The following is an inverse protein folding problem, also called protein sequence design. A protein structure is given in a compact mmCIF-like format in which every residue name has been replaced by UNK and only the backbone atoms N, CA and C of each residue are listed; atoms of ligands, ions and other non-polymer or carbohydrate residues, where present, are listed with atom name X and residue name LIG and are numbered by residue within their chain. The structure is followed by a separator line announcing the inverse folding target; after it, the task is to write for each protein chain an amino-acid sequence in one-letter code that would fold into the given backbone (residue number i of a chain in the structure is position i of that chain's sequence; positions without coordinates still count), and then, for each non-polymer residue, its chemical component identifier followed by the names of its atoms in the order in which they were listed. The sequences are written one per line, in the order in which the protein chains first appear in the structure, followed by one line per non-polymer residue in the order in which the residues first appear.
data_IF_645424920212
#
_entry.id   IF_645424920212
#
_cell.length_a   1.000
_cell.length_b   1.000
_cell.length_c   1.000
_cell.angle_alpha   90.00
_cell.angle_beta   90.00
_cell.angle_gamma   90.00
#
_symmetry.space_group_name_H-M   'P 1'
#
loop_
_entity.id
_entity.type
_entity.pdbx_description
1 polymer ?
#
# COMPACT_ATOMS: atom_id res chain seq x y z
N UNK A 1 -45.48 29.34 24.80
CA UNK A 1 -44.96 30.15 24.07
C UNK A 1 -42.97 30.59 24.28
N UNK A 2 -42.96 30.13 22.93
CA UNK A 2 -41.17 30.53 21.77
C UNK A 2 -39.99 30.15 22.81
N UNK A 3 -39.64 29.20 22.21
CA UNK A 3 -38.55 28.74 21.57
C UNK A 3 -37.30 30.03 21.40
N UNK A 4 -36.24 30.12 22.10
CA UNK A 4 -35.03 30.71 21.77
C UNK A 4 -34.14 29.98 21.20
N UNK A 5 -33.52 29.87 19.91
CA UNK A 5 -32.64 28.94 19.47
C UNK A 5 -31.43 30.14 19.09
N UNK A 6 -30.52 29.53 19.61
CA UNK A 6 -28.91 29.95 19.23
C UNK A 6 -28.65 29.75 18.19
N UNK A 7 -28.29 30.28 16.62
CA UNK A 7 -27.81 30.30 15.96
C UNK A 7 -26.34 30.09 15.88
N UNK A 8 -25.98 28.74 15.75
CA UNK A 8 -25.06 28.26 15.38
C UNK A 8 -24.15 28.96 13.97
N UNK A 9 -23.07 30.03 14.41
CA UNK A 9 -22.33 30.95 13.10
C UNK A 9 -22.07 29.98 12.54
N UNK A 10 -22.38 29.61 11.36
CA UNK A 10 -21.15 28.50 9.84
C UNK A 10 -20.27 29.39 9.28
N UNK A 11 -19.41 28.87 9.80
CA UNK A 11 -17.95 28.97 9.45
C UNK A 11 -17.58 29.41 7.86
N UNK A 12 -17.70 30.48 7.12
CA UNK A 12 -17.52 30.98 5.84
C UNK A 12 -16.15 30.24 4.74
N UNK A 13 -16.37 29.41 4.40
CA UNK A 13 -15.59 28.40 3.62
C UNK A 13 -14.43 29.86 2.48
N UNK A 14 -13.45 29.92 2.69
CA UNK A 14 -12.65 30.97 2.01
C UNK A 14 -12.41 30.35 0.87
N UNK A 15 -12.51 31.14 -0.55
CA UNK A 15 -12.20 31.15 -1.38
C UNK A 15 -12.61 29.90 -2.90
N UNK A 16 -13.00 30.61 -3.49
CA UNK A 16 -13.18 30.07 -4.41
C UNK A 16 -11.80 30.18 -5.47
N UNK A 17 -11.08 29.01 -6.06
CA UNK A 17 -10.20 28.71 -7.19
C UNK A 17 -10.97 28.69 -8.52
N UNK A 18 -10.14 29.22 -8.90
CA UNK A 18 -10.43 29.22 -10.58
C UNK A 18 -10.67 28.11 -11.27
N UNK A 19 -11.68 27.21 -12.27
CA UNK A 19 -11.17 25.66 -12.34
C UNK A 19 -11.76 25.17 -11.74
N UNK A 20 -12.37 25.35 -10.41
CA UNK A 20 -13.13 24.17 -9.38
C UNK A 20 -14.62 24.70 -9.58
N UNK A 21 -15.46 23.70 -10.11
CA UNK A 21 -16.81 24.07 -9.42
C UNK A 21 -17.00 24.31 -8.28
N UNK A 22 -17.87 25.27 -7.83
CA UNK A 22 -18.47 24.67 -6.38
C UNK A 22 -19.70 23.88 -6.60
N UNK A 23 -19.27 23.30 -5.54
CA UNK A 23 -20.28 21.69 -5.26
C UNK A 23 -21.92 22.62 -4.38
N UNK A 24 -22.89 22.63 -5.98
CA UNK A 24 -24.28 23.38 -5.41
C UNK A 24 -24.83 23.12 -4.40
N UNK A 25 -24.43 24.22 -3.22
CA UNK A 25 -25.61 23.80 -2.08
C UNK A 25 -27.15 24.08 -2.71
N UNK A 26 -27.64 23.20 -2.89
CA UNK A 26 -29.01 22.64 -2.91
C UNK A 26 -29.76 21.94 -2.25
N UNK A 27 -30.79 22.55 -1.57
CA UNK A 27 -32.04 21.93 -0.95
C UNK A 27 -31.83 20.29 -0.16
N UNK A 28 -31.29 20.28 0.84
CA UNK A 28 -31.99 19.25 1.88
C UNK A 28 -33.87 19.18 1.28
N UNK A 29 -34.35 17.99 0.69
CA UNK A 29 -35.70 17.86 0.77
C UNK A 29 -35.56 16.28 0.90
N UNK A 30 -37.00 16.00 1.68
CA UNK A 30 -37.65 14.66 2.28
C UNK A 30 -37.94 13.86 0.91
N UNK A 31 -36.94 12.57 0.52
CA UNK A 31 -37.99 11.76 -0.13
C UNK A 31 -36.59 10.61 -1.01
N UNK A 32 -36.66 9.24 -0.11
CA UNK A 32 -36.40 7.96 -1.07
C UNK A 32 -35.47 8.32 -1.35
N UNK A 33 -34.14 7.92 -1.19
CA UNK A 33 -32.76 6.82 -1.98
C UNK A 33 -32.27 7.31 -3.51
N UNK A 34 -31.13 8.52 -3.08
CA UNK A 34 -30.50 8.23 -4.47
C UNK A 34 -29.35 9.00 -3.35
N UNK A 35 -28.38 7.88 -3.02
CA UNK A 35 -27.07 8.69 -2.75
C UNK A 35 -26.16 9.67 -3.41
N UNK A 36 -26.63 10.93 -2.44
CA UNK A 36 -25.31 11.52 -3.37
C UNK A 36 -24.04 11.20 -2.58
N UNK A 37 -22.65 11.61 -2.74
CA UNK A 37 -22.11 12.42 -3.27
C UNK A 37 -20.96 11.86 -4.64
N UNK A 38 -20.75 12.25 -5.66
CA UNK A 38 -19.42 11.78 -6.65
C UNK A 38 -18.29 12.41 -6.02
N UNK A 39 -17.68 11.96 -4.83
CA UNK A 39 -16.07 11.85 -4.22
C UNK A 39 -16.00 10.42 -3.57
N UNK A 40 -16.61 9.70 -3.68
CA UNK A 40 -16.30 7.83 -2.89
C UNK A 40 -16.37 7.09 -4.25
N UNK A 41 -14.85 7.31 -5.34
CA UNK A 41 -14.16 5.62 -5.48
C UNK A 41 -14.13 4.82 -4.90
N UNK A 42 -14.40 4.78 -3.65
CA UNK A 42 -14.57 3.24 -2.81
C UNK A 42 -15.23 2.04 -3.87
N UNK A 43 -14.14 2.02 -4.58
CA UNK A 43 -14.45 0.54 -5.25
C UNK A 43 -13.64 -0.54 -4.19
N UNK A 44 -14.15 -0.67 -2.91
CA UNK A 44 -14.04 -1.32 -1.66
C UNK A 44 -13.86 -2.63 -2.36
N UNK A 45 -12.92 -3.37 -2.14
CA UNK A 45 -12.44 -4.49 -1.60
C UNK A 45 -13.43 -5.64 -1.52
N UNK A 46 -13.10 -6.10 -2.31
CA UNK A 46 -13.44 -7.83 -2.15
C UNK A 46 -13.18 -8.12 -3.41
N UNK A 47 -11.81 -8.45 -3.43
CA UNK A 47 -11.03 -9.48 -4.21
C UNK A 47 -10.98 -10.20 -3.63
N UNK A 48 -11.73 -11.64 -3.00
CA UNK A 48 -10.76 -12.66 -1.87
C UNK A 48 -9.19 -13.25 -2.79
N UNK A 49 -8.26 -12.38 -2.37
CA UNK A 49 -7.16 -12.79 -2.71
C UNK A 49 -6.76 -13.48 -1.91
N UNK A 50 -6.78 -14.73 -3.44
CA UNK A 50 -5.80 -16.13 -2.80
C UNK A 50 -4.72 -16.10 -2.10
N UNK A 51 -4.92 -16.52 -1.19
CA UNK A 51 -3.56 -16.93 0.19
C UNK A 51 -2.34 -16.98 -1.17
N UNK A 52 -1.08 -16.39 -0.60
CA UNK A 52 0.29 -16.46 -1.15
C UNK A 52 0.61 -18.09 -0.86
N UNK A 53 1.10 -18.44 -1.94
CA UNK A 53 1.55 -19.71 -1.84
C UNK A 53 2.69 -20.28 -1.21
N UNK A 54 3.06 -19.65 -0.32
CA UNK A 54 4.39 -19.31 0.46
C UNK A 54 4.08 -19.00 1.82
N UNK A 55 3.92 -19.09 2.81
CA UNK A 55 2.91 -17.96 3.77
C UNK A 55 3.64 -18.66 5.32
N UNK A 56 5.25 -19.87 5.43
CA UNK A 56 5.70 -20.45 6.24
C UNK A 56 6.20 -19.24 6.84
N UNK A 57 6.48 -19.51 8.29
CA UNK A 57 7.10 -18.51 9.40
C UNK A 57 7.88 -19.18 9.73
N UNK A 58 9.45 -18.57 10.22
CA UNK A 58 10.52 -18.57 11.13
C UNK A 58 10.21 -18.55 12.58
N UNK A 59 10.62 -19.54 13.38
CA UNK A 59 10.42 -19.71 14.69
C UNK A 59 11.66 -20.20 15.34
N UNK A 60 11.96 -19.49 16.18
CA UNK A 60 12.99 -19.51 17.12
C UNK A 60 13.15 -21.00 18.10
N UNK A 61 12.47 -21.71 17.51
CA UNK A 61 12.52 -23.01 18.11
C UNK A 61 13.38 -23.91 17.83
N UNK A 62 14.18 -24.95 18.21
CA UNK A 62 14.91 -25.92 17.02
C UNK A 62 13.96 -27.09 16.38
N UNK A 63 12.98 -27.24 17.02
CA UNK A 63 11.85 -28.39 16.39
C UNK A 63 10.72 -27.42 15.64
N UNK A 64 10.74 -26.57 15.31
CA UNK A 64 10.10 -25.68 13.74
C UNK A 64 10.73 -26.43 12.86
N UNK A 65 9.25 -26.46 12.16
CA UNK A 65 10.00 -26.41 10.64
C UNK A 65 11.28 -25.92 9.75
N UNK A 66 10.70 -24.49 10.42
CA UNK A 66 11.67 -23.44 10.10
C UNK A 66 12.26 -22.77 11.12
N UNK A 67 13.24 -23.12 11.76
CA UNK A 67 14.37 -23.14 12.94
C UNK A 67 15.21 -21.53 12.71
N UNK A 68 15.18 -20.90 12.86
CA UNK A 68 16.05 -19.71 13.41
C UNK A 68 17.45 -19.79 13.24
N UNK A 69 18.19 -19.87 11.86
CA UNK A 69 19.68 -20.39 12.06
C UNK A 69 20.48 -19.59 11.32
N UNK A 70 21.49 -19.40 11.46
CA UNK A 70 22.38 -18.49 10.59
C UNK A 70 23.02 -18.94 9.18
N UNK A 71 23.12 -18.40 8.11
CA UNK A 71 23.24 -18.71 7.35
C UNK A 71 22.69 -19.89 6.30
N UNK A 72 21.16 -20.57 7.18
CA UNK A 72 20.22 -21.04 5.97
C UNK A 72 19.42 -20.42 5.25
N UNK A 73 19.30 -18.95 5.53
CA UNK A 73 18.07 -18.21 4.25
C UNK A 73 18.79 -16.80 3.98
N UNK A 74 17.62 -17.02 2.50
CA UNK A 74 18.26 -16.49 1.73
C UNK A 74 17.49 -15.24 1.10
N UNK A 75 17.47 -14.01 1.01
CA UNK A 75 16.75 -13.03 0.71
C UNK A 75 16.75 -12.47 -0.94
N UNK A 76 15.78 -12.90 -1.42
CA UNK A 76 15.60 -12.17 -2.83
C UNK A 76 14.99 -10.72 -2.62
N UNK A 77 15.64 -9.33 -3.61
CA UNK A 77 15.51 -8.67 -3.52
C UNK A 77 15.80 -7.89 -4.93
N UNK A 78 14.24 -6.94 -5.19
CA UNK A 78 14.64 -5.67 -6.59
C UNK A 78 14.29 -4.40 -5.67
N UNK A 79 15.46 -3.58 -6.22
CA UNK A 79 14.85 -2.26 -5.66
C UNK A 79 13.93 -1.20 -5.68
N UNK A 80 13.43 -2.15 -7.30
CA UNK A 80 12.07 -1.14 -7.90
C UNK A 80 10.75 -1.40 -6.83
N UNK A 81 10.84 -2.17 -5.67
CA UNK A 81 9.74 -3.01 -5.06
C UNK A 81 9.30 -2.79 -4.02
N UNK A 82 8.16 -2.09 -3.75
CA UNK A 82 7.87 -1.19 -2.59
C UNK A 82 7.96 -2.37 -0.99
N UNK A 83 7.51 -3.94 -1.86
CA UNK A 83 7.56 -5.01 -0.61
C UNK A 83 8.71 -5.01 0.01
N UNK A 84 9.84 -5.25 -1.06
CA UNK A 84 10.85 -5.66 -0.91
C UNK A 84 11.22 -4.51 -0.51
N UNK A 85 11.47 -3.27 -0.43
CA UNK A 85 11.90 -2.21 0.37
C UNK A 85 11.89 -2.28 1.78
N UNK A 86 10.70 -3.01 2.49
CA UNK A 86 10.55 -2.96 3.78
C UNK A 86 11.14 -4.18 4.46
N UNK A 87 11.21 -5.42 3.62
CA UNK A 87 12.11 -6.69 4.16
C UNK A 87 13.60 -6.14 4.10
N UNK A 88 14.10 -5.20 3.15
CA UNK A 88 15.67 -4.62 3.60
C UNK A 88 15.68 -3.51 4.64
N UNK A 89 14.66 -2.93 4.72
CA UNK A 89 14.83 -2.00 5.72
C UNK A 89 14.42 -2.49 7.28
N UNK A 90 13.76 -3.53 7.36
CA UNK A 90 13.88 -4.39 8.84
C UNK A 90 15.30 -5.00 8.64
N UNK A 91 15.58 -5.76 7.96
CA UNK A 91 17.15 -6.28 7.34
C UNK A 91 18.35 -5.19 8.67
N UNK A 92 17.88 -4.14 8.07
CA UNK A 92 18.88 -3.46 8.24
C UNK A 92 18.83 -3.04 9.76
N UNK A 93 17.63 -2.42 10.07
CA UNK A 93 17.23 -2.35 11.22
C UNK A 93 17.90 -3.15 12.77
N UNK A 94 17.38 -4.51 11.99
CA UNK A 94 17.58 -5.60 13.33
C UNK A 94 19.32 -5.82 12.86
N UNK A 95 20.40 -5.14 12.25
CA UNK A 95 21.74 -5.83 12.10
C UNK A 95 21.62 -7.68 11.74
N UNK A 96 20.73 -7.92 10.86
CA UNK A 96 21.06 -8.93 10.54
C UNK A 96 21.90 -9.49 8.67
N UNK A 97 22.46 -8.23 8.78
CA UNK A 97 23.31 -8.33 7.73
C UNK A 97 24.18 -9.68 7.33
N UNK A 98 24.77 -10.02 8.78
CA UNK A 98 25.68 -10.56 8.40
C UNK A 98 24.79 -12.75 8.65
N UNK A 99 23.78 -13.03 8.65
CA UNK A 99 23.02 -13.37 8.63
C UNK A 99 22.42 -13.91 7.84
N UNK A 100 21.41 -13.01 7.23
CA UNK A 100 20.94 -13.29 6.24
C UNK A 100 21.48 -13.14 4.92
N UNK A 101 21.93 -13.80 3.49
CA UNK A 101 22.27 -13.18 2.64
C UNK A 101 21.12 -12.79 1.32
N UNK A 102 21.97 -11.95 1.10
CA UNK A 102 21.29 -11.07 -0.24
C UNK A 102 21.37 -11.36 -1.43
N UNK A 103 20.46 -11.25 -2.35
CA UNK A 103 20.57 -11.46 -3.94
C UNK A 103 19.57 -10.27 -4.66
N UNK A 104 19.96 -9.66 -5.35
CA UNK A 104 19.24 -8.10 -6.18
C UNK A 104 18.79 -8.42 -7.25
N UNK A 105 18.03 -8.46 -7.70
CA UNK A 105 17.66 -8.86 -9.10
C UNK A 105 17.25 -7.68 -9.42
N UNK A 106 17.22 -7.52 -10.80
CA UNK A 106 17.98 -6.14 -12.14
C UNK A 106 16.63 -5.86 -11.40
N UNK A 107 16.25 -4.07 -11.34
CA UNK A 107 14.81 -3.60 -11.25
C UNK A 107 14.33 -3.41 -12.38
N UNK A 108 14.56 -3.29 -13.62
CA UNK A 108 13.80 -3.18 -14.75
C UNK A 108 13.33 -4.43 -15.44
N UNK A 109 11.90 -4.72 -15.31
CA UNK A 109 11.26 -6.13 -15.92
C UNK A 109 11.86 -5.98 -17.24
N UNK A 110 12.56 -6.84 -17.39
CA UNK A 110 12.54 -7.29 -19.02
C UNK A 110 12.67 -8.33 -19.45
N UNK A 111 12.36 -9.17 -20.91
CA UNK A 111 12.68 -10.76 -21.05
C UNK A 111 14.11 -10.84 -21.44
N UNK A 112 15.10 -10.85 -20.35
CA UNK A 112 16.67 -11.47 -20.39
C UNK A 112 17.03 -12.47 -21.39
N UNK A 113 17.21 -12.30 -22.18
CA UNK A 113 17.32 -13.40 -23.50
C UNK A 113 18.82 -13.87 -23.43
N UNK A 114 18.68 -15.11 -22.99
CA UNK A 114 20.40 -15.27 -22.91
C UNK A 114 21.26 -15.35 -23.90
N UNK A 115 20.70 -14.81 -25.26
CA UNK A 115 22.12 -14.89 -26.48
C UNK A 115 21.61 -13.31 -27.31
N UNK A 116 20.93 -12.20 -26.35
CA UNK A 116 21.20 -11.61 -27.05
C UNK A 116 22.34 -10.65 -26.70
N UNK A 117 23.26 -9.68 -27.67
CA UNK A 117 24.36 -9.70 -27.22
C UNK A 117 24.49 -7.99 -27.24
N UNK A 118 22.82 -7.43 -27.47
CA UNK A 118 22.80 -6.49 -27.43
C UNK A 118 22.32 -6.11 -26.01
N UNK A 119 22.07 -7.03 -25.09
CA UNK A 119 21.21 -6.56 -23.99
C UNK A 119 22.52 -5.39 -22.87
N UNK A 120 22.26 -4.64 -23.09
CA UNK A 120 23.20 -3.50 -21.68
C UNK A 120 23.28 -3.49 -20.70
N UNK A 121 21.96 -4.17 -20.24
CA UNK A 121 21.95 -3.98 -18.88
C UNK A 121 22.68 -5.31 -18.07
N UNK A 122 24.24 -4.49 -17.21
CA UNK A 122 24.53 -4.66 -16.42
C UNK A 122 24.29 -4.40 -15.12
#
# INVERSE_FOLDING_TARGET
MSMLARLRRAARCPSAVPGYKPCSASAVSTAQTAVSPTCADRRSIETAATPAPYNGSIQPNADAEFPAQRDRYHLYVAYNCPFASRTLAARNLKGLQDVVSLSVAHPIFQKTKPNDDSDTHR
#
